data_IF_717165302707
#
_entry.id   IF_717165302707
#
_cell.length_a   1.000
_cell.length_b   1.000
_cell.length_c   1.000
_cell.angle_alpha   90.00
_cell.angle_beta   90.00
_cell.angle_gamma   90.00
#
_symmetry.space_group_name_H-M   'P 1'
#
loop_
_entity.id
_entity.type
_entity.pdbx_description
1 polymer ?
#
# COMPACT_ATOMS: atom_id res chain seq x y z
N UNK A 1 22.71 -15.52 21.88
CA UNK A 1 22.40 -14.11 21.14
C UNK A 1 21.98 -13.39 21.89
N UNK A 2 22.75 -12.13 22.42
CA UNK A 2 22.91 -11.05 23.31
C UNK A 2 22.38 -10.13 22.54
N UNK A 3 21.08 -10.05 20.87
CA UNK A 3 21.04 -8.73 20.69
C UNK A 3 19.79 -7.70 21.36
N UNK A 4 20.65 -6.71 21.85
CA UNK A 4 20.01 -5.67 22.89
C UNK A 4 18.39 -5.81 22.07
N UNK A 5 17.60 -5.16 22.68
CA UNK A 5 16.16 -5.03 22.40
C UNK A 5 16.02 -3.93 21.65
N UNK A 6 16.57 -2.67 21.77
CA UNK A 6 17.03 -1.67 20.93
C UNK A 6 17.48 -2.16 19.20
N UNK A 7 18.00 -3.31 19.26
CA UNK A 7 18.91 -3.74 17.65
C UNK A 7 17.40 -4.35 16.93
N UNK A 8 16.61 -5.29 17.82
CA UNK A 8 16.03 -6.06 17.25
C UNK A 8 14.65 -5.10 17.12
N UNK A 9 14.78 -3.64 17.79
CA UNK A 9 13.22 -2.76 17.24
C UNK A 9 13.95 -1.99 16.00
N UNK A 10 15.23 -1.79 16.30
CA UNK A 10 15.95 -1.23 14.84
C UNK A 10 15.50 -2.36 13.69
N UNK A 11 15.93 -3.64 13.71
CA UNK A 11 15.50 -4.55 12.97
C UNK A 11 13.90 -4.84 12.30
N UNK A 12 13.11 -4.76 13.63
CA UNK A 12 11.60 -4.65 13.17
C UNK A 12 11.29 -3.17 12.49
N UNK A 13 12.05 -2.34 12.93
CA UNK A 13 11.66 -0.72 12.13
C UNK A 13 12.13 -0.53 11.09
N UNK A 14 13.10 -1.31 11.04
CA UNK A 14 14.27 -1.19 9.31
C UNK A 14 13.41 -2.29 8.66
N UNK A 15 13.25 -3.59 9.17
CA UNK A 15 11.61 -4.31 7.75
C UNK A 15 10.61 -2.93 8.46
N UNK A 16 10.20 -2.39 7.58
CA UNK A 16 8.75 -1.50 7.68
C UNK A 16 7.96 -2.53 7.98
N UNK A 17 7.35 -2.39 8.78
CA UNK A 17 6.26 -3.47 8.76
C UNK A 17 5.21 -3.03 7.64
N UNK A 18 5.33 -1.92 7.35
CA UNK A 18 4.27 -1.81 6.25
C UNK A 18 4.54 -2.06 4.91
N UNK A 19 6.20 -2.79 4.93
CA UNK A 19 6.44 -3.52 3.19
C UNK A 19 5.70 -5.49 3.69
N UNK A 20 6.25 -5.89 4.92
CA UNK A 20 5.52 -7.30 4.78
C UNK A 20 3.62 -7.26 4.81
N UNK A 21 3.79 -6.49 5.83
CA UNK A 21 1.67 -6.32 5.80
C UNK A 21 1.32 -5.57 4.29
N UNK A 22 2.14 -5.08 3.31
CA UNK A 22 1.26 -4.87 2.07
C UNK A 22 1.66 -5.66 1.12
N UNK A 23 2.95 -6.60 1.47
CA UNK A 23 3.70 -7.71 0.70
C UNK A 23 2.33 -9.38 0.84
N UNK A 24 2.13 -9.28 1.91
CA UNK A 24 0.87 -10.07 2.74
C UNK A 24 -0.45 -9.57 1.91
N UNK A 25 -0.97 -8.72 1.82
CA UNK A 25 -2.08 -8.33 1.21
C UNK A 25 -1.81 -8.23 -0.19
N UNK A 26 -0.78 -7.80 -0.94
CA UNK A 26 -0.75 -8.57 -2.55
C UNK A 26 -0.42 -9.75 -2.60
N UNK A 27 0.17 -10.83 -1.74
CA UNK A 27 -0.27 -12.27 -1.87
C UNK A 27 -1.53 -12.70 -1.47
N UNK A 28 -2.28 -12.74 -0.63
CA UNK A 28 -3.26 -12.75 -0.69
C UNK A 28 -4.51 -12.49 -1.75
N UNK A 29 -4.18 -11.62 -2.13
CA UNK A 29 -4.97 -10.90 -3.32
C UNK A 29 -4.52 -11.82 -5.00
N UNK A 30 -3.25 -12.07 -4.96
CA UNK A 30 -2.51 -12.87 -5.78
C UNK A 30 -3.37 -14.44 -5.50
N UNK A 31 -3.25 -14.74 -4.44
CA UNK A 31 -4.73 -15.94 -3.91
C UNK A 31 -5.60 -16.23 -4.37
N UNK A 32 -6.34 -15.23 -4.33
CA UNK A 32 -8.09 -14.65 -4.59
C UNK A 32 -8.05 -14.61 -5.89
N UNK A 33 -7.41 -13.94 -7.08
CA UNK A 33 -7.02 -14.02 -8.29
C UNK A 33 -6.89 -15.54 -8.89
N UNK A 34 -6.02 -16.37 -8.45
CA UNK A 34 -5.60 -17.53 -9.12
C UNK A 34 -5.99 -18.89 -8.51
N UNK A 35 -7.01 -18.82 -7.48
CA UNK A 35 -7.53 -19.84 -6.75
C UNK A 35 -8.76 -20.61 -8.31
N UNK A 36 -9.02 -19.56 -9.41
CA UNK A 36 -9.33 -20.24 -10.72
C UNK A 36 -9.18 -20.53 -11.65
N UNK A 37 -7.53 -19.58 -11.52
CA UNK A 37 -6.74 -20.15 -13.10
C UNK A 37 -6.33 -21.52 -12.93
N UNK A 38 -6.47 -22.48 -14.34
CA UNK A 38 -6.11 -23.78 -14.73
C UNK A 38 -4.40 -23.42 -15.33
N UNK A 39 -3.74 -22.22 -15.51
CA UNK A 39 -2.69 -22.31 -15.89
C UNK A 39 -1.52 -22.56 -14.85
N UNK A 40 -0.74 -23.31 -14.62
CA UNK A 40 0.35 -23.86 -13.98
C UNK A 40 1.64 -23.00 -13.51
N UNK A 41 1.81 -21.61 -14.70
CA UNK A 41 2.56 -20.77 -14.65
C UNK A 41 2.37 -19.55 -14.08
N UNK A 42 1.64 -19.46 -14.30
CA UNK A 42 0.46 -18.28 -13.64
C UNK A 42 1.05 -17.60 -12.15
N UNK A 43 0.82 -18.60 -10.90
CA UNK A 43 1.27 -18.32 -9.78
C UNK A 43 2.88 -18.57 -9.88
N UNK A 44 3.65 -18.81 -10.26
CA UNK A 44 5.06 -18.78 -9.90
C UNK A 44 5.77 -17.66 -10.54
N UNK A 45 4.92 -17.03 -11.61
CA UNK A 45 5.46 -16.11 -12.17
C UNK A 45 5.00 -14.48 -11.30
N UNK A 46 3.84 -14.57 -11.01
CA UNK A 46 3.27 -13.74 -9.85
C UNK A 46 4.22 -13.47 -8.76
N UNK A 47 4.50 -14.21 -8.46
CA UNK A 47 5.62 -14.74 -6.94
C UNK A 47 7.00 -14.42 -7.20
N UNK A 48 7.52 -14.62 -8.52
CA UNK A 48 9.02 -14.05 -8.92
C UNK A 48 9.04 -12.46 -9.05
N UNK A 49 7.01 -11.88 -10.08
CA UNK A 49 7.70 -10.53 -10.09
C UNK A 49 7.30 -9.67 -8.75
N UNK A 50 6.75 -10.17 -7.57
CA UNK A 50 6.62 -9.86 -6.38
C UNK A 50 7.87 -10.14 -5.61
N UNK A 51 8.29 -11.22 -5.87
CA UNK A 51 10.00 -11.31 -4.76
C UNK A 51 10.64 -10.59 -5.21
N UNK A 52 11.13 -10.23 -6.52
CA UNK A 52 12.14 -9.45 -7.46
C UNK A 52 11.42 -7.80 -7.11
N UNK A 53 10.70 -7.28 -7.05
CA UNK A 53 10.44 -5.94 -6.70
C UNK A 53 10.71 -6.03 -4.80
N UNK A 54 10.37 -6.68 -4.30
CA UNK A 54 10.81 -7.06 -2.71
C UNK A 54 12.21 -6.49 -2.75
N UNK A 55 12.88 -7.78 -3.38
CA UNK A 55 14.27 -7.89 -3.41
C UNK A 55 15.25 -6.48 -3.83
N UNK A 56 14.54 -5.86 -4.82
CA UNK A 56 15.30 -5.10 -5.62
C UNK A 56 14.82 -3.84 -4.42
N UNK A 57 13.68 -3.35 -3.76
CA UNK A 57 13.45 -2.08 -2.72
C UNK A 57 14.01 -2.62 -1.68
N UNK A 58 14.96 -3.43 -1.06
CA UNK A 58 15.07 -3.87 -0.09
C UNK A 58 16.63 -2.87 0.53
N UNK A 59 16.22 -1.68 1.50
CA UNK A 59 17.14 -0.93 1.78
C UNK A 59 18.51 -1.43 2.96
N UNK A 60 17.91 -2.56 3.65
CA UNK A 60 18.74 -3.17 4.90
C UNK A 60 19.62 -3.63 4.83
N UNK A 61 20.11 -4.93 2.85
CA UNK A 61 20.53 -5.51 2.48
C UNK A 61 22.39 -5.10 3.77
N UNK A 62 22.70 -3.79 3.24
CA UNK A 62 24.08 -3.34 3.53
C UNK A 62 24.29 -3.90 4.68
N UNK A 63 23.37 -3.39 6.07
CA UNK A 63 23.33 -3.21 7.04
C UNK A 63 22.96 -4.65 7.91
N UNK A 64 22.20 -5.48 7.31
CA UNK A 64 22.09 -7.05 8.15
C UNK A 64 23.00 -7.76 7.31
N UNK A 65 23.73 -7.64 6.13
CA UNK A 65 25.16 -7.30 5.93
C UNK A 65 26.35 -7.67 7.24
N UNK A 66 26.54 -6.35 7.63
CA UNK A 66 27.20 -6.50 8.57
C UNK A 66 26.88 -7.34 10.20
N UNK A 67 26.02 -7.24 10.55
CA UNK A 67 25.30 -8.03 11.83
C UNK A 67 24.96 -9.47 11.65
N UNK A 68 24.36 -10.19 10.56
CA UNK A 68 24.07 -11.55 10.72
C UNK A 68 25.13 -12.15 9.92
N UNK A 69 25.55 -13.51 10.37
CA UNK A 69 26.01 -14.62 9.74
C UNK A 69 24.79 -15.22 8.97
N UNK A 70 25.50 -15.60 7.86
CA UNK A 70 24.45 -16.45 6.92
C UNK A 70 23.18 -16.00 6.74
N UNK A 71 23.07 -14.22 6.62
CA UNK A 71 22.04 -13.41 5.99
C UNK A 71 21.31 -14.41 4.69
N UNK A 72 21.64 -14.96 4.28
CA UNK A 72 21.03 -15.60 2.55
C UNK A 72 20.31 -16.63 3.26
N UNK A 73 20.25 -17.37 4.27
CA UNK A 73 19.37 -17.97 4.77
C UNK A 73 18.45 -17.35 5.56
N UNK A 74 18.68 -15.97 6.27
CA UNK A 74 17.66 -15.44 6.34
C UNK A 74 16.40 -14.76 5.77
N UNK A 75 16.95 -14.81 4.50
CA UNK A 75 16.47 -14.55 3.46
C UNK A 75 15.67 -14.99 2.81
N UNK A 76 16.46 -16.09 2.49
CA UNK A 76 15.47 -17.71 2.07
C UNK A 76 13.83 -17.89 3.15
N UNK A 77 13.72 -17.89 4.43
CA UNK A 77 12.88 -18.11 5.51
C UNK A 77 12.17 -17.02 5.17
N UNK A 78 12.30 -15.55 4.98
CA UNK A 78 11.65 -14.43 4.46
C UNK A 78 10.66 -14.33 3.36
N UNK A 79 11.35 -15.37 2.55
CA UNK A 79 10.52 -14.95 0.85
C UNK A 79 9.96 -16.43 0.52
N UNK A 80 9.99 -17.73 1.69
CA UNK A 80 9.22 -18.90 1.66
C UNK A 80 8.22 -18.22 2.11
N UNK A 81 8.02 -16.91 3.46
CA UNK A 81 6.82 -16.71 4.27
C UNK A 81 6.10 -16.15 3.39
N UNK A 82 6.97 -15.31 2.56
CA UNK A 82 6.22 -14.53 1.53
C UNK A 82 5.23 -15.50 0.66
N UNK A 83 6.11 -16.63 0.21
CA UNK A 83 5.74 -17.61 -0.72
C UNK A 83 4.24 -18.62 -0.10
N UNK A 84 4.52 -18.60 1.11
CA UNK A 84 3.17 -19.22 1.66
C UNK A 84 1.47 -18.84 1.19
N UNK A 85 1.02 -17.85 0.96
CA UNK A 85 -0.39 -17.74 -0.18
C UNK A 85 -0.12 -18.11 -1.05
N UNK A 86 0.82 -18.31 -1.69
CA UNK A 86 0.88 -18.69 -3.21
C UNK A 86 0.83 -20.32 -2.82
N UNK A 87 1.69 -20.67 -1.86
CA UNK A 87 1.49 -22.16 -1.98
C UNK A 87 0.55 -22.84 -1.59
N UNK A 88 -0.20 -22.27 -0.30
CA UNK A 88 -1.56 -22.67 -0.18
C UNK A 88 -2.61 -22.53 -1.74
N UNK A 89 -2.63 -21.36 -2.45
CA UNK A 89 -3.40 -21.45 -3.57
C UNK A 89 -2.73 -22.54 -4.36
N UNK A 90 -1.68 -23.06 -4.59
CA UNK A 90 -1.36 -23.94 -5.35
C UNK A 90 -1.63 -25.79 -4.97
N UNK A 91 -1.72 -25.34 -3.82
CA UNK A 91 -2.30 -27.07 -3.26
C UNK A 91 -4.26 -26.91 -3.64
N UNK A 92 -4.61 -26.05 -2.81
CA UNK A 92 -6.51 -25.44 -3.08
C UNK A 92 -6.43 -25.90 -4.90
N UNK A 93 -5.72 -25.34 -5.99
CA UNK A 93 -5.88 -25.39 -7.11
C UNK A 93 -5.56 -26.98 -7.76
N UNK A 94 -5.40 -27.97 -7.17
CA UNK A 94 -4.52 -28.60 -6.98
C UNK A 94 -3.27 -28.82 -8.15
N UNK A 95 -2.68 -27.92 -8.43
CA UNK A 95 -1.53 -26.86 -9.16
C UNK A 95 -0.06 -27.87 -8.79
N UNK A 96 0.06 -28.72 -8.29
CA UNK A 96 1.21 -29.43 -7.74
C UNK A 96 2.74 -28.82 -8.66
N UNK A 97 2.48 -28.62 -9.82
CA UNK A 97 3.81 -28.75 -10.43
C UNK A 97 4.59 -26.77 -10.29
N UNK A 98 3.53 -26.19 -9.75
CA UNK A 98 3.68 -24.43 -9.25
C UNK A 98 4.45 -24.33 -7.99
N UNK A 99 3.88 -25.29 -6.94
CA UNK A 99 4.69 -25.59 -5.83
C UNK A 99 6.21 -25.22 -6.12
N UNK A 100 6.88 -26.50 -6.65
CA UNK A 100 8.34 -26.47 -6.36
C UNK A 100 8.98 -25.70 -7.30
N UNK A 101 8.14 -24.51 -8.28
CA UNK A 101 8.75 -23.70 -9.13
C UNK A 101 9.15 -22.45 -8.02
N UNK A 102 7.41 -22.16 -7.09
CA UNK A 102 7.74 -21.32 -5.89
C UNK A 102 8.61 -21.47 -4.77
N UNK A 103 8.67 -22.86 -4.52
CA UNK A 103 10.04 -23.24 -3.53
C UNK A 103 11.37 -22.62 -4.15
N UNK A 104 11.46 -23.21 -5.58
CA UNK A 104 12.93 -22.98 -6.24
C UNK A 104 13.18 -21.17 -6.08
N UNK A 105 12.13 -20.11 -6.58
CA UNK A 105 11.91 -18.84 -6.53
C UNK A 105 12.53 -18.54 -5.40
N UNK A 106 12.08 -18.81 -4.36
CA UNK A 106 12.25 -18.33 -3.10
C UNK A 106 13.64 -18.58 -2.36
N UNK A 107 14.59 -19.66 -2.99
CA UNK A 107 15.53 -20.05 -2.52
C UNK A 107 16.67 -19.67 -3.86
N UNK A 108 16.30 -19.60 -4.63
CA UNK A 108 17.46 -18.61 -5.63
C UNK A 108 17.58 -17.20 -5.43
N UNK A 109 16.15 -16.28 -5.16
CA UNK A 109 15.96 -15.24 -5.45
C UNK A 109 17.04 -14.52 -4.28
N UNK A 110 17.96 -14.65 -3.49
CA UNK A 110 18.70 -13.98 -2.45
C UNK A 110 19.78 -13.95 -2.97
N UNK A 111 19.95 -15.28 -4.40
CA UNK A 111 21.06 -15.02 -4.72
C UNK A 111 21.72 -14.68 -5.59
N UNK A 112 20.84 -13.69 -6.16
CA UNK A 112 20.41 -12.68 -7.08
C UNK A 112 21.33 -11.45 -6.86
N UNK A 113 21.81 -10.31 -7.70
CA UNK A 113 22.24 -9.41 -7.49
C UNK A 113 21.24 -8.31 -6.93
N UNK A 114 21.09 -7.40 -6.73
CA UNK A 114 19.89 -6.27 -6.49
C UNK A 114 20.09 -5.28 -7.62
N UNK A 115 19.20 -5.21 -8.87
CA UNK A 115 19.05 -4.33 -10.20
C UNK A 115 18.73 -2.98 -9.51
N UNK A 116 19.97 -2.23 -9.61
CA UNK A 116 19.36 -0.78 -9.00
C UNK A 116 18.78 -0.23 -9.92
N UNK A 117 17.64 -0.07 -10.39
CA UNK A 117 16.32 0.95 -10.78
C UNK A 117 16.67 2.36 -10.07
N UNK A 118 17.30 2.98 -11.24
CA UNK A 118 17.38 4.27 -10.93
C UNK A 118 15.78 4.75 -11.86
N UNK A 119 14.45 4.80 -10.66
CA UNK A 119 13.45 5.51 -11.46
C UNK A 119 13.34 7.04 -11.87
N UNK A 120 13.62 6.74 -13.22
CA UNK A 120 13.42 8.70 -14.11
C UNK A 120 11.72 8.52 -13.60
N UNK A 121 12.08 10.00 -12.44
CA UNK A 121 10.96 10.86 -12.36
C UNK A 121 9.72 10.97 -13.53
N UNK A 122 9.12 10.36 -14.20
CA UNK A 122 8.16 10.62 -15.19
C UNK A 122 7.17 11.42 -14.48
N UNK A 123 7.66 12.75 -15.30
CA UNK A 123 6.48 13.84 -15.18
C UNK A 123 5.35 13.49 -15.39
N UNK A 124 4.33 13.31 -14.92
CA UNK A 124 3.09 13.05 -14.76
C UNK A 124 2.35 14.24 -14.74
N UNK A 125 2.14 14.97 -15.93
CA UNK A 125 1.38 16.25 -15.70
C UNK A 125 -0.01 16.27 -15.52
N UNK A 126 -0.54 15.08 -15.47
CA UNK A 126 -2.18 15.07 -15.00
C UNK A 126 -2.16 15.08 -13.11
N UNK A 127 -0.93 14.66 -12.38
CA UNK A 127 -0.95 14.89 -10.99
C UNK A 127 -1.07 16.27 -10.68
N UNK A 128 -1.74 16.58 -9.54
CA UNK A 128 -1.76 18.05 -9.09
C UNK A 128 -0.24 18.57 -8.54
N UNK A 129 0.42 19.55 -8.89
CA UNK A 129 1.63 20.16 -8.86
C UNK A 129 2.05 20.30 -7.73
N UNK A 130 1.13 21.14 -6.47
CA UNK A 130 0.69 21.98 -5.48
C UNK A 130 1.33 20.88 -4.66
N UNK A 131 1.65 19.43 -4.51
CA UNK A 131 1.75 18.99 -3.26
C UNK A 131 2.88 18.07 -3.90
N UNK A 132 3.82 18.76 -2.84
CA UNK A 132 5.41 17.72 -2.95
C UNK A 132 5.22 16.59 -2.65
N UNK A 133 4.22 16.15 -1.68
CA UNK A 133 3.61 14.85 -0.95
C UNK A 133 3.51 14.02 -2.22
N UNK A 134 2.62 14.40 -3.01
CA UNK A 134 2.04 13.23 -3.79
C UNK A 134 2.84 13.30 -4.99
N UNK A 135 3.98 14.07 -5.20
CA UNK A 135 4.69 13.63 -6.56
C UNK A 135 5.69 12.95 -5.94
N UNK A 136 6.24 12.33 -3.86
CA UNK A 136 6.89 11.97 -3.64
C UNK A 136 6.63 10.77 -3.43
N UNK A 137 5.18 10.40 -2.91
CA UNK A 137 4.21 9.49 -3.41
C UNK A 137 3.95 8.46 -4.42
N UNK A 138 3.50 8.84 -5.84
CA UNK A 138 3.62 8.32 -6.70
C UNK A 138 4.94 8.12 -6.88
N UNK A 139 6.20 8.78 -6.57
CA UNK A 139 7.66 7.87 -7.87
C UNK A 139 7.82 7.07 -6.50
N UNK A 140 7.25 6.74 -5.75
CA UNK A 140 7.62 5.69 -4.59
C UNK A 140 7.01 4.38 -4.79
N UNK A 141 5.81 4.98 -5.49
CA UNK A 141 4.48 4.07 -5.37
C UNK A 141 4.22 3.48 -6.65
N UNK A 142 4.70 3.97 -7.97
CA UNK A 142 4.59 3.73 -9.19
C UNK A 142 4.79 2.47 -9.47
N UNK A 143 5.57 1.68 -9.22
CA UNK A 143 5.98 -0.10 -9.44
C UNK A 143 4.55 -0.80 -8.41
N UNK A 144 4.58 -0.21 -7.50
CA UNK A 144 3.18 -0.91 -7.18
C UNK A 144 1.84 -0.63 -8.28
N UNK A 145 1.72 0.55 -7.90
CA UNK A 145 0.69 0.45 -9.01
C UNK A 145 0.37 0.07 -10.51
N UNK A 146 1.80 0.11 -11.16
CA UNK A 146 1.60 -0.85 -12.42
C UNK A 146 1.00 -2.62 -11.87
N UNK A 147 1.92 -2.89 -10.83
CA UNK A 147 2.31 -4.43 -10.43
C UNK A 147 0.00 -4.40 -10.57
N UNK A 148 -0.24 -3.83 -9.69
CA UNK A 148 -1.99 -3.86 -9.40
C UNK A 148 -2.61 -3.44 -10.45
N UNK A 149 -2.38 -2.60 -11.21
CA UNK A 149 -3.09 -2.43 -12.82
C UNK A 149 -2.60 -3.54 -13.30
N UNK A 150 -1.59 -3.98 -13.52
CA UNK A 150 -1.09 -5.78 -14.76
C UNK A 150 -2.38 -6.52 -13.63
N UNK A 151 -2.53 -6.78 -12.61
CA UNK A 151 -3.07 -7.84 -11.87
C UNK A 151 -4.77 -7.40 -12.22
N UNK A 152 -5.45 -6.60 -11.99
CA UNK A 152 -6.73 -6.17 -12.40
C UNK A 152 -6.94 -6.22 -13.70
N UNK A 153 -6.21 -6.17 -14.59
CA UNK A 153 -6.05 -6.61 -16.13
C UNK A 153 -6.37 -7.97 -16.07
N UNK A 154 -5.46 -8.73 -15.51
CA UNK A 154 -5.28 -10.50 -15.40
C UNK A 154 -6.94 -10.75 -15.07
N UNK A 155 -6.82 -10.58 -14.12
CA UNK A 155 -8.80 -9.79 -13.13
C UNK A 155 -9.69 -10.05 -14.76
N UNK A 156 -9.91 -9.25 -15.39
CA UNK A 156 -10.19 -9.09 -16.39
C UNK A 156 -10.45 -10.25 -17.18
N UNK A 157 -9.39 -10.18 -17.74
CA UNK A 157 -9.03 -11.89 -18.61
C UNK A 157 -9.30 -13.07 -18.22
N UNK A 158 -9.46 -12.82 -17.23
CA UNK A 158 -10.31 -13.94 -16.60
C UNK A 158 -11.69 -14.14 -15.67
N UNK A 159 -12.28 -13.06 -16.01
CA UNK A 159 -13.95 -13.05 -15.65
C UNK A 159 -13.98 -12.77 -14.55
N UNK A 160 -12.80 -12.44 -13.25
CA UNK A 160 -12.80 -12.28 -12.56
C UNK A 160 -12.95 -10.99 -11.65
N UNK A 161 -14.15 -10.18 -11.71
CA UNK A 161 -14.48 -9.05 -11.05
C UNK A 161 -14.38 -8.97 -9.42
N UNK A 162 -13.92 -9.91 -8.90
CA UNK A 162 -13.72 -9.15 -7.30
C UNK A 162 -11.86 -9.52 -6.87
N UNK A 163 -11.27 -9.99 -8.08
CA UNK A 163 -9.96 -9.24 -7.99
C UNK A 163 -9.82 -7.85 -8.22
N UNK A 164 -10.30 -7.39 -9.80
CA UNK A 164 -10.53 -5.65 -9.70
C UNK A 164 -10.70 -5.05 -8.54
N UNK A 165 -11.74 -5.80 -7.98
CA UNK A 165 -12.12 -5.11 -6.48
C UNK A 165 -11.18 -4.67 -5.50
N UNK A 166 -10.70 -6.18 -5.69
CA UNK A 166 -9.51 -6.31 -4.42
C UNK A 166 -8.42 -5.32 -4.76
N UNK A 167 -8.15 -5.52 -6.02
CA UNK A 167 -6.58 -4.44 -6.34
C UNK A 167 -7.11 -3.24 -6.07
N UNK A 168 -8.41 -2.60 -6.49
CA UNK A 168 -8.49 -1.25 -6.32
C UNK A 168 -8.71 -0.50 -4.58
N UNK A 169 -9.03 -1.88 -3.78
CA UNK A 169 -8.89 -1.68 -2.36
C UNK A 169 -8.07 -1.57 -1.80
N UNK A 170 -6.70 -2.56 -2.15
CA UNK A 170 -6.01 -2.25 -1.94
C UNK A 170 -5.04 -0.97 -2.37
N UNK A 171 -5.15 -0.29 -3.82
CA UNK A 171 -4.92 1.04 -4.17
C UNK A 171 -5.27 2.15 -3.16
N UNK A 172 -6.18 1.96 -2.96
CA UNK A 172 -7.04 2.94 -1.89
C UNK A 172 -5.73 2.83 -0.17
N UNK A 173 -5.65 1.96 0.29
CA UNK A 173 -4.62 1.79 1.46
C UNK A 173 -3.69 2.19 1.24
N UNK A 174 -2.75 1.72 0.09
CA UNK A 174 -1.55 2.19 0.02
C UNK A 174 -1.72 3.76 -0.48
N UNK A 175 -2.61 4.62 -0.60
CA UNK A 175 -2.28 6.28 -1.00
C UNK A 175 -2.28 6.72 0.46
N UNK A 176 -3.07 5.65 1.25
CA UNK A 176 -2.72 7.07 2.64
C UNK A 176 -1.40 6.84 3.11
N UNK A 177 -0.72 5.75 3.18
CA UNK A 177 0.45 5.15 3.18
C UNK A 177 1.40 6.46 2.97
N UNK A 178 1.32 6.89 1.90
CA UNK A 178 1.89 8.53 1.30
C UNK A 178 1.84 9.49 2.47
N UNK A 179 1.00 9.26 3.43
CA UNK A 179 1.28 10.62 4.55
C UNK A 179 2.08 9.97 5.88
N UNK A 180 2.49 8.67 5.87
CA UNK A 180 3.12 8.24 6.77
C UNK A 180 4.29 8.66 6.60
N UNK A 181 4.68 10.23 6.63
CA UNK A 181 6.10 10.65 6.90
C UNK A 181 5.52 11.72 7.57
N UNK A 182 5.97 11.54 8.82
CA UNK A 182 5.99 12.88 9.72
C UNK A 182 7.07 14.32 8.97
N UNK A 183 5.48 15.28 9.29
CA UNK A 183 6.19 16.38 8.37
C UNK A 183 6.92 17.45 9.26
N UNK A 184 8.01 17.61 8.17
CA UNK A 184 9.06 18.87 9.39
C UNK A 184 7.61 20.09 9.67
N UNK A 185 7.98 20.76 10.58
CA UNK A 185 7.52 22.32 11.11
C UNK A 185 7.05 23.58 10.36
N UNK A 186 7.94 23.49 9.38
CA UNK A 186 8.18 24.81 8.45
C UNK A 186 6.69 24.26 7.61
N UNK A 187 6.56 22.88 7.25
CA UNK A 187 5.61 22.63 5.97
C UNK A 187 4.16 23.30 6.21
N UNK A 188 3.98 23.50 7.58
CA UNK A 188 2.46 24.54 7.53
C UNK A 188 2.53 25.87 7.81
N UNK A 189 3.80 26.43 7.67
CA UNK A 189 3.82 27.81 7.62
C UNK A 189 3.91 28.27 6.27
N UNK A 190 3.84 27.63 4.95
CA UNK A 190 3.95 27.80 3.18
C UNK A 190 2.49 28.20 3.36
N UNK A 191 1.48 27.64 4.03
CA UNK A 191 0.22 27.96 4.17
C UNK A 191 -0.30 29.31 4.55
N UNK A 192 -1.07 30.15 4.13
CA UNK A 192 -1.27 31.25 4.51
C UNK A 192 -2.44 31.04 6.18
N UNK A 193 -2.95 30.39 5.75
CA UNK A 193 -4.34 29.80 6.88
C UNK A 193 -4.21 28.46 7.09
N UNK A 194 -4.73 27.85 8.33
CA UNK A 194 -4.93 26.34 8.75
C UNK A 194 -6.52 26.10 7.38
N UNK A 195 -7.30 27.15 7.03
CA UNK A 195 -8.07 26.82 6.37
C UNK A 195 -7.72 26.17 4.75
N UNK A 196 -6.69 27.12 4.16
CA UNK A 196 -6.20 27.37 2.75
C UNK A 196 -5.35 25.53 3.11
N UNK A 197 -4.99 24.92 3.88
CA UNK A 197 -4.10 23.41 3.83
C UNK A 197 -5.29 22.76 4.28
N UNK A 198 -6.52 23.17 4.42
CA UNK A 198 -7.51 21.79 4.21
C UNK A 198 -7.78 21.69 3.09
N UNK A 199 -8.01 23.02 2.74
CA UNK A 199 -8.41 22.87 1.48
C UNK A 199 -7.94 22.26 -0.05
N UNK A 200 -6.22 22.42 0.31
CA UNK A 200 -5.59 22.12 -0.55
C UNK A 200 -5.44 21.05 -0.34
N UNK A 201 -5.57 20.18 0.70
CA UNK A 201 -5.19 18.46 1.05
C UNK A 201 -6.25 17.59 0.70
N UNK A 202 -8.00 18.94 0.57
CA UNK A 202 -8.59 17.93 0.04
C UNK A 202 -9.13 17.91 -1.35
N UNK A 203 -8.91 19.24 -2.26
CA UNK A 203 -8.70 19.37 -3.27
C UNK A 203 -7.75 18.45 -4.28
N UNK A 204 -6.97 18.40 -3.62
CA UNK A 204 -5.30 17.78 -4.44
C UNK A 204 -5.68 16.21 -4.11
N UNK A 205 -5.76 16.28 -3.07
CA UNK A 205 -6.16 14.21 -2.32
C UNK A 205 -7.79 13.92 -3.47
N UNK A 206 -8.85 14.69 -3.62
CA UNK A 206 -9.51 14.49 -5.05
C UNK A 206 -9.25 14.11 -6.35
N UNK A 207 -8.23 15.14 -7.26
CA UNK A 207 -7.82 15.19 -8.47
C UNK A 207 -6.66 13.92 -7.93
N UNK A 208 -6.23 13.51 -7.26
CA UNK A 208 -5.12 12.30 -7.33
C UNK A 208 -5.58 11.26 -6.96
N UNK A 209 -7.09 11.13 -6.04
CA UNK A 209 -7.72 9.51 -6.20
C UNK A 209 -8.41 9.14 -7.25
N UNK A 210 -9.00 10.47 -7.50
CA UNK A 210 -9.51 10.14 -8.97
C UNK A 210 -8.51 9.85 -10.14
N UNK A 211 -7.76 10.31 -10.31
CA UNK A 211 -7.21 9.86 -11.89
C UNK A 211 -6.58 8.85 -11.68
N UNK A 212 -5.66 7.85 -10.29
CA UNK A 212 -5.21 7.26 -10.32
C UNK A 212 -6.15 5.96 -9.54
N UNK A 213 -7.51 6.07 -9.67
CA UNK A 213 -8.47 5.02 -8.91
C UNK A 213 -8.89 5.19 -10.31
N UNK A 214 -9.25 5.94 -11.17
CA UNK A 214 -10.01 5.58 -12.64
C UNK A 214 -9.95 4.78 -13.53
N UNK A 215 -8.17 4.25 -13.95
CA UNK A 215 -8.15 2.79 -14.65
C UNK A 215 -9.29 1.78 -13.79
N UNK A 216 -9.00 1.60 -12.73
CA UNK A 216 -9.01 0.22 -11.86
C UNK A 216 -10.65 0.61 -12.08
N UNK A 217 -11.10 1.31 -11.99
CA UNK A 217 -13.08 1.50 -11.94
C UNK A 217 -13.74 1.28 -13.15
N UNK A 218 -12.82 1.42 -14.56
CA UNK A 218 -13.48 1.39 -15.71
C UNK A 218 -13.08 -0.17 -15.72
N UNK A 219 -12.19 -0.86 -15.61
CA UNK A 219 -11.63 -2.00 -15.64
C UNK A 219 -12.44 -2.69 -15.33
N UNK A 220 -13.18 -2.28 -13.86
CA UNK A 220 -14.47 -3.08 -13.32
C UNK A 220 -15.74 -3.12 -13.62
N UNK A 221 -15.97 -1.76 -14.36
CA UNK A 221 -17.29 -1.19 -14.91
C UNK A 221 -17.00 -2.56 -16.02
N UNK A 222 -16.20 -2.00 -17.24
CA UNK A 222 -16.33 -2.71 -18.52
C UNK A 222 -16.79 -4.41 -18.24
N UNK A 223 -16.13 -5.10 -16.80
CA UNK A 223 -16.13 -6.38 -16.59
C UNK A 223 -18.27 -6.60 -16.05
N UNK A 224 -18.36 -5.90 -15.21
CA UNK A 224 -19.81 -6.04 -14.53
C UNK A 224 -20.23 -4.42 -14.24
N UNK A 225 -21.61 -4.20 -14.95
CA UNK A 225 -22.24 -3.11 -14.94
C UNK A 225 -23.52 -3.10 -13.80
N UNK A 226 -23.33 -3.88 -12.79
CA UNK A 226 -24.66 -4.16 -11.73
C UNK A 226 -24.70 -3.03 -10.58
N UNK A 227 -25.63 -2.42 -9.77
CA UNK A 227 -25.78 -1.45 -9.34
C UNK A 227 -24.91 -1.36 -8.03
N UNK A 228 -24.79 -2.88 -7.47
CA UNK A 228 -23.99 -3.57 -6.52
C UNK A 228 -22.28 -2.78 -6.60
N UNK A 229 -21.90 -3.35 -8.15
CA UNK A 229 -20.64 -2.54 -7.94
C UNK A 229 -20.12 -1.24 -8.42
N UNK A 230 -21.40 -0.26 -8.79
CA UNK A 230 -21.59 1.19 -8.93
C UNK A 230 -21.21 1.46 -7.59
N UNK A 231 -22.35 0.98 -6.32
CA UNK A 231 -22.54 1.74 -5.13
C UNK A 231 -21.06 0.87 -4.65
N UNK A 232 -20.23 -0.05 -4.28
CA UNK A 232 -19.49 -0.43 -4.23
C UNK A 232 -18.05 0.47 -4.68
N UNK A 233 -18.05 1.06 -5.96
CA UNK A 233 -16.77 2.01 -6.74
C UNK A 233 -17.65 2.92 -5.98
N UNK A 234 -18.42 3.45 -5.45
CA UNK A 234 -18.71 5.11 -4.88
C UNK A 234 -18.82 5.02 -3.48
N UNK A 235 -18.24 4.05 -2.49
CA UNK A 235 -18.27 3.51 -1.21
C UNK A 235 -16.96 3.54 -1.05
N UNK A 236 -15.73 2.80 -2.12
CA UNK A 236 -14.54 2.90 -1.62
C UNK A 236 -14.01 4.55 -2.27
N UNK A 237 -14.61 5.50 -3.18
CA UNK A 237 -13.93 6.64 -3.50
C UNK A 237 -14.18 7.21 -2.92
N UNK A 238 -15.35 7.35 -1.89
CA UNK A 238 -15.66 8.55 -0.59
C UNK A 238 -15.20 7.58 0.33
N UNK A 239 -14.03 6.26 0.80
CA UNK A 239 -14.02 5.89 1.85
C UNK A 239 -12.72 6.43 1.73
N UNK A 240 -11.91 6.07 0.67
CA UNK A 240 -10.44 6.65 0.41
C UNK A 240 -10.31 8.29 0.70
N UNK A 241 -11.04 9.06 -0.12
CA UNK A 241 -10.90 10.64 0.52
C UNK A 241 -10.66 10.76 2.13
N UNK A 242 -12.04 10.43 2.52
CA UNK A 242 -11.61 10.16 4.21
C UNK A 242 -10.61 9.72 4.78
N UNK A 243 -10.28 8.69 4.48
CA UNK A 243 -8.97 8.14 5.18
C UNK A 243 -7.74 8.64 4.58
N UNK A 244 -7.67 9.58 3.49
CA UNK A 244 -6.41 10.26 2.52
C UNK A 244 -6.50 11.84 4.00
N UNK A 245 -8.09 11.79 3.76
CA UNK A 245 -7.46 12.79 4.75
C UNK A 245 -7.48 12.68 6.62
N UNK A 246 -7.82 11.96 6.85
CA UNK A 246 -7.38 11.31 8.22
C UNK A 246 -6.18 11.06 8.24
N UNK A 247 -5.72 10.49 7.59
CA UNK A 247 -3.97 10.56 7.05
C UNK A 247 -3.17 11.95 7.23
N UNK A 248 -3.55 12.78 6.02
CA UNK A 248 -2.90 13.92 6.22
C UNK A 248 -2.97 14.65 7.27
N UNK A 249 -3.93 14.09 8.14
CA UNK A 249 -4.11 15.26 9.43
C UNK A 249 -3.40 14.67 10.76
N UNK A 250 -3.08 13.24 10.55
CA UNK A 250 -2.74 12.33 11.89
C UNK A 250 -1.28 12.78 11.92
N UNK A 251 -1.00 13.10 10.56
CA UNK A 251 0.54 13.31 10.46
C UNK A 251 1.31 14.29 11.48
N UNK A 252 0.41 15.17 11.86
CA UNK A 252 0.98 16.54 12.58
C UNK A 252 1.00 16.50 13.87
N UNK A 253 -0.67 14.91 14.07
CA UNK A 253 -0.69 14.77 15.86
C UNK A 253 0.50 14.10 16.32
N UNK A 254 0.79 13.06 15.69
CA UNK A 254 1.88 12.38 16.12
C UNK A 254 3.55 12.78 15.78
N UNK A 255 4.34 12.75 16.93
CA UNK A 255 5.83 13.35 16.59
C UNK A 255 6.68 12.34 15.90
N UNK A 256 6.15 10.73 15.86
CA UNK A 256 7.18 9.75 15.94
C UNK A 256 6.42 9.23 14.97
N UNK A 257 6.82 8.12 13.72
CA UNK A 257 6.45 7.20 13.02
C UNK A 257 5.88 5.80 12.98
N UNK A 258 7.08 5.80 14.39
CA UNK A 258 5.99 4.29 14.68
C UNK A 258 4.86 4.42 15.73
N UNK A 259 4.31 5.49 16.60
CA UNK A 259 3.26 5.70 17.02
C UNK A 259 2.00 5.69 15.53
N UNK A 260 2.26 6.74 14.84
CA UNK A 260 1.66 7.20 13.52
C UNK A 260 1.18 5.69 12.76
N UNK A 261 2.55 4.47 13.05
CA UNK A 261 1.97 3.54 12.12
C UNK A 261 1.42 2.63 12.99
N UNK A 262 1.31 2.45 14.71
CA UNK A 262 0.31 1.92 15.27
C UNK A 262 -0.92 2.54 15.56
N UNK A 263 -0.93 3.75 15.00
CA UNK A 263 -2.68 4.18 15.27
C UNK A 263 -2.91 4.17 14.19
N UNK A 264 -2.12 3.94 12.37
CA UNK A 264 -2.56 3.53 11.22
C UNK A 264 -3.38 2.41 11.53
N UNK A 265 -2.55 0.96 12.04
CA UNK A 265 -2.69 -0.31 11.71
C UNK A 265 -4.49 -0.40 12.40
N UNK A 266 -4.35 -0.10 13.51
CA UNK A 266 -5.20 0.00 15.05
C UNK A 266 -6.62 1.00 14.43
N UNK A 267 -6.95 1.99 13.31
CA UNK A 267 -7.74 2.48 13.53
C UNK A 267 -8.15 3.17 12.16
N UNK A 268 -7.48 3.86 11.49
CA UNK A 268 -7.67 4.33 10.11
C UNK A 268 -7.64 2.77 8.62
N UNK A 269 -7.08 1.71 8.64
CA UNK A 269 -6.92 0.77 7.96
C UNK A 269 -8.26 -0.31 8.23
N UNK A 270 -8.33 -0.04 9.61
CA UNK A 270 -9.79 -1.19 9.65
C UNK A 270 -10.99 -0.33 9.54
N UNK A 271 -10.88 0.85 10.05
CA UNK A 271 -12.13 1.84 9.65
C UNK A 271 -12.59 2.62 8.37
N UNK A 272 -11.26 2.37 7.20
CA UNK A 272 -11.44 2.36 5.75
C UNK A 272 -11.85 0.83 5.51
N UNK A 273 -11.42 -0.05 5.77
CA UNK A 273 -12.18 -1.61 5.38
C UNK A 273 -14.06 -1.85 5.53
N UNK A 274 -14.18 -1.13 6.75
CA UNK A 274 -15.02 -1.94 7.08
C UNK A 274 -15.84 -0.43 6.80
N UNK A 275 -15.62 0.50 6.34
CA UNK A 275 -16.51 1.60 5.46
C UNK A 275 -17.21 1.09 4.14
N UNK A 276 -16.33 -0.17 3.42
CA UNK A 276 -16.36 0.22 2.06
C UNK A 276 -17.38 -1.17 2.09
N UNK A 277 -17.97 -1.75 3.69
CA UNK A 277 -18.56 -2.86 3.09
C UNK A 277 -19.92 -2.36 3.97
N UNK A 278 -19.73 -1.36 4.93
CA UNK A 278 -21.06 -1.12 5.36
C UNK A 278 -21.07 1.05 5.26
N UNK A 279 -21.04 1.52 4.38
CA UNK A 279 -21.46 2.72 3.68
C UNK A 279 -22.33 3.95 5.09
N UNK A 280 -22.55 3.16 5.99
CA UNK A 280 -22.75 3.88 7.48
C UNK A 280 -22.30 4.64 8.31
N UNK A 281 -20.84 4.01 8.15
CA UNK A 281 -19.82 4.04 8.90
C UNK A 281 -19.04 5.02 8.14
N UNK A 282 -18.71 5.86 7.19
CA UNK A 282 -18.89 7.26 6.79
C UNK A 282 -18.87 7.88 7.24
N UNK A 283 -20.44 7.87 8.29
CA UNK A 283 -20.72 9.39 8.84
C UNK A 283 -19.75 9.48 10.38
N UNK A 284 -19.53 8.46 10.81
CA UNK A 284 -18.21 8.09 11.92
C UNK A 284 -17.21 8.65 11.53
N UNK A 285 -16.62 8.11 9.93
CA UNK A 285 -15.41 8.17 10.38
C UNK A 285 -15.14 9.99 9.51
N UNK A 286 -16.56 10.44 9.16
CA UNK A 286 -15.98 11.86 8.92
C UNK A 286 -16.52 12.46 10.11
N UNK A 287 -17.27 12.41 11.32
CA UNK A 287 -17.07 12.99 12.31
C UNK A 287 -15.28 12.74 13.15
N UNK A 288 -14.72 11.80 13.67
CA UNK A 288 -13.14 11.64 13.76
C UNK A 288 -12.36 12.60 12.79
N UNK A 289 -12.52 12.56 11.47
CA UNK A 289 -12.04 13.39 10.62
C UNK A 289 -11.96 15.34 11.51
N UNK A 290 -13.28 14.98 11.64
CA UNK A 290 -13.27 16.57 12.13
C UNK A 290 -13.01 16.89 13.35
N UNK A 291 -13.10 15.77 14.33
CA UNK A 291 -12.36 16.12 15.79
C UNK A 291 -10.90 15.94 15.19
N UNK A 292 -10.16 15.18 14.79
CA UNK A 292 -8.93 15.35 14.47
C UNK A 292 -8.25 16.76 13.93
N UNK A 293 -9.10 17.37 12.93
CA UNK A 293 -8.87 18.36 12.28
C UNK A 293 -9.02 19.27 13.23
N UNK A 294 -9.81 19.50 14.02
CA UNK A 294 -10.28 20.70 15.33
C UNK A 294 -9.24 20.82 16.17
N UNK A 295 -8.97 19.15 16.30
CA UNK A 295 -7.24 18.93 17.78
C UNK A 295 -6.19 19.91 16.88
N UNK A 296 -5.86 19.30 15.53
CA UNK A 296 -4.88 19.42 14.73
C UNK A 296 -4.57 21.26 15.00
N UNK A 297 -5.70 22.11 14.66
CA UNK A 297 -6.19 23.78 14.29
C UNK A 297 -5.62 24.11 15.47
N UNK A 298 -6.80 23.60 17.01
CA UNK A 298 -5.92 24.35 18.45
C UNK A 298 -4.50 23.78 18.93
N UNK A 299 -3.47 22.89 18.14
CA UNK A 299 -2.15 22.65 18.50
C UNK A 299 -1.36 23.68 17.82
N UNK A 300 -1.51 24.00 16.59
CA UNK A 300 -0.62 24.62 15.70
C UNK A 300 -1.35 26.49 15.43
N UNK A 301 -2.60 27.05 16.42
CA UNK A 301 -2.97 27.81 16.66
C UNK A 301 -1.94 29.49 16.55
N UNK A 302 -0.74 28.74 17.00
CA UNK A 302 0.44 30.01 17.14
C UNK A 302 1.33 30.05 15.83
N UNK A 303 1.14 29.23 14.63
CA UNK A 303 1.34 29.51 13.81
C UNK A 303 0.59 30.35 12.81
N UNK A 304 -0.51 30.75 12.84
CA UNK A 304 -1.34 31.28 11.53
C UNK A 304 -1.91 32.57 12.66
N UNK A 305 -1.98 32.93 14.06
CA UNK A 305 -2.28 33.64 14.35
C UNK A 305 -1.35 34.47 14.77
#
# INVERSE_FOLDING_TARGET
MNLRSKQIVRVLAGIRPFRCLFLIGIAAILFYAFAKVTSVWVLPVCYLLMLWLYHNSRKDKEFLSLQVHGIKRLFTAEYLLLGLPFIISGIIAANYISLPVIILIAVVMPWIHPVRFHSIAMPMPLLYSGDLLYRRMFRKQVSLYAVLLFLAFMGVLHDNVNLCKVCLILWGAIQGTAYMVTPQKHELSVYNSFGMYQLILVKSGLRNIFITMFPFIVLILVLRHDTETILFCLALFSSTLLYQWNMGMSRFSFETQTVMGIYWLLFPLPLFLVSIITPVVLILYLALNIGLTLSVKKKYKHIWN
#
